data_IF_339800393156
#
_entry.id   IF_339800393156
#
_cell.length_a   1.000
_cell.length_b   1.000
_cell.length_c   1.000
_cell.angle_alpha   90.00
_cell.angle_beta   90.00
_cell.angle_gamma   90.00
#
_symmetry.space_group_name_H-M   'P 1'
#
loop_
_entity.id
_entity.type
_entity.pdbx_description
1 polymer ?
#
# COMPACT_ATOMS: atom_id res chain seq x y z
N UNK A 1 -0.45 22.17 1.52
CA UNK A 1 -0.81 20.91 2.66
C UNK A 1 -1.95 19.77 2.99
N UNK A 2 -3.35 20.08 2.22
CA UNK A 2 -4.32 19.42 2.73
C UNK A 2 -4.03 17.83 1.56
N UNK A 3 -3.41 18.28 0.41
CA UNK A 3 -3.51 17.27 -0.38
C UNK A 3 -2.44 16.20 0.18
N UNK A 4 -1.66 16.30 0.87
CA UNK A 4 -0.37 15.69 1.78
C UNK A 4 -1.06 14.66 2.89
N UNK A 5 -1.89 15.54 3.75
CA UNK A 5 -2.26 14.75 4.54
C UNK A 5 -3.49 13.50 3.80
N UNK A 6 -4.04 14.41 2.57
CA UNK A 6 -5.01 12.91 2.33
C UNK A 6 -4.31 11.72 1.43
N UNK A 7 -3.16 12.11 1.60
CA UNK A 7 -2.04 11.21 0.36
C UNK A 7 -1.57 10.28 1.78
N UNK A 8 -1.07 10.93 2.85
CA UNK A 8 -0.58 10.09 4.06
C UNK A 8 -1.76 8.96 4.77
N UNK A 9 -3.19 9.46 4.92
CA UNK A 9 -4.27 8.88 5.14
C UNK A 9 -4.64 7.59 4.08
N UNK A 10 -4.57 7.98 3.34
CA UNK A 10 -4.55 6.97 2.12
C UNK A 10 -3.29 5.65 2.07
N UNK A 11 -2.26 6.06 2.35
CA UNK A 11 -1.29 4.94 1.97
C UNK A 11 -1.44 3.91 3.84
N UNK A 12 -2.11 5.39 5.17
CA UNK A 12 -2.14 4.23 6.21
C UNK A 12 -3.32 3.36 6.22
N UNK A 13 -3.90 3.75 5.75
CA UNK A 13 -5.25 2.65 4.92
C UNK A 13 -5.20 1.46 4.38
N UNK A 14 -4.05 2.01 3.14
CA UNK A 14 -3.52 0.77 2.32
C UNK A 14 -2.90 -0.26 2.79
N UNK A 15 -1.55 0.63 4.25
CA UNK A 15 -1.29 -0.30 5.08
C UNK A 15 -1.50 -1.32 5.89
N UNK A 16 -2.52 -0.74 6.64
CA UNK A 16 -3.32 -0.91 7.82
C UNK A 16 -4.38 -2.72 6.85
N UNK A 17 -4.70 -2.64 5.73
CA UNK A 17 -5.15 -3.50 4.48
C UNK A 17 -4.38 -4.66 4.62
N UNK A 18 -3.49 -4.14 3.89
CA UNK A 18 -2.28 -5.32 3.40
C UNK A 18 -1.40 -6.41 4.89
N UNK A 19 -1.55 -5.42 5.87
CA UNK A 19 -1.23 -6.26 6.99
C UNK A 19 -2.02 -7.77 7.40
N UNK A 20 -3.30 -7.06 6.82
CA UNK A 20 -4.70 -8.09 7.52
C UNK A 20 -4.64 -9.17 6.24
N UNK A 21 -4.16 -9.13 5.18
CA UNK A 21 -3.47 -10.51 4.39
C UNK A 21 -2.97 -11.35 4.91
N UNK A 22 -3.94 -12.67 5.31
CA UNK A 22 -3.18 -13.87 5.60
C UNK A 22 -2.06 -14.54 5.09
N UNK A 23 -0.91 -15.21 6.44
CA UNK A 23 0.12 -15.78 5.71
C UNK A 23 -0.22 -17.04 4.80
N UNK A 24 -1.42 -17.29 4.65
CA UNK A 24 -1.91 -18.73 3.92
C UNK A 24 -2.20 -17.92 2.36
N UNK A 25 -2.61 -17.00 2.06
CA UNK A 25 -2.94 -16.24 1.08
C UNK A 25 -1.88 -16.30 -0.06
N UNK A 26 -2.52 -16.78 -1.11
CA UNK A 26 -0.93 -16.41 -2.19
C UNK A 26 -1.01 -15.33 -2.63
N UNK A 27 -1.36 -14.40 -2.05
CA UNK A 27 -1.00 -12.63 -2.42
C UNK A 27 -0.03 -12.47 -1.15
N UNK A 28 -0.21 -13.30 0.20
CA UNK A 28 0.95 -13.03 1.35
C UNK A 28 3.14 -12.40 0.83
N UNK A 29 2.96 -13.01 0.17
CA UNK A 29 4.68 -12.04 -0.04
C UNK A 29 4.50 -10.90 -1.04
N UNK A 30 3.40 -10.81 -1.84
CA UNK A 30 3.34 -9.77 -2.58
C UNK A 30 2.74 -8.38 -1.96
N UNK A 31 1.94 -8.90 -1.08
CA UNK A 31 1.28 -7.88 0.07
C UNK A 31 2.27 -7.62 1.06
N UNK A 32 3.24 -8.18 1.76
CA UNK A 32 4.61 -7.67 2.36
C UNK A 32 5.41 -6.77 1.58
N UNK A 33 5.94 -7.08 0.46
CA UNK A 33 6.72 -6.15 -0.37
C UNK A 33 6.39 -4.91 -1.00
N UNK A 34 4.72 -5.02 -1.47
CA UNK A 34 4.56 -3.77 -1.20
C UNK A 34 4.05 -2.64 -0.21
N UNK A 35 3.61 -3.44 0.65
CA UNK A 35 3.42 -2.95 2.49
C UNK A 35 4.98 -2.05 2.63
N UNK A 36 6.04 -2.94 2.55
CA UNK A 36 7.46 -1.85 2.88
C UNK A 36 7.86 -0.78 1.96
N UNK A 37 7.49 -1.52 0.37
CA UNK A 37 7.37 -0.01 0.05
C UNK A 37 6.61 1.14 0.07
N UNK A 38 5.25 0.99 0.49
CA UNK A 38 4.42 2.17 1.21
C UNK A 38 5.43 2.79 2.28
N UNK A 39 5.96 1.91 2.97
CA UNK A 39 6.34 2.79 4.59
C UNK A 39 7.72 3.45 3.77
N UNK A 40 8.39 2.88 3.20
CA UNK A 40 9.83 4.28 3.14
C UNK A 40 8.98 5.33 2.22
N UNK A 41 8.10 4.85 1.19
CA UNK A 41 7.34 6.31 0.96
C UNK A 41 6.38 7.54 1.68
N UNK A 42 5.95 6.76 2.62
CA UNK A 42 4.85 7.01 4.15
C UNK A 42 6.53 8.15 4.97
N UNK A 43 7.28 7.47 5.23
CA UNK A 43 8.42 8.25 6.01
C UNK A 43 9.25 9.13 5.09
N UNK A 44 8.75 9.16 3.90
CA UNK A 44 9.79 10.06 3.25
C UNK A 44 9.08 11.23 3.01
N UNK A 45 7.39 11.15 3.27
CA UNK A 45 6.57 12.21 3.05
C UNK A 45 6.27 12.84 3.90
N UNK A 46 6.52 11.76 5.61
CA UNK A 46 6.16 12.76 6.72
C UNK A 46 7.45 13.51 7.28
N UNK A 47 8.46 13.21 6.39
CA UNK A 47 9.99 13.71 6.87
C UNK A 47 10.28 15.00 5.61
N UNK A 48 9.35 15.36 4.71
CA UNK A 48 9.42 16.22 3.89
C UNK A 48 10.45 15.94 2.48
N UNK A 49 10.96 14.86 2.27
CA UNK A 49 11.58 14.37 1.18
C UNK A 49 10.99 14.08 0.20
N UNK A 50 11.12 14.41 -1.04
CA UNK A 50 10.67 14.09 -2.25
C UNK A 50 10.54 12.87 -2.32
N UNK A 51 9.32 12.80 -2.88
CA UNK A 51 8.71 11.27 -3.42
C UNK A 51 8.14 11.61 -4.93
N UNK A 52 8.80 10.27 -5.87
CA UNK A 52 7.99 10.29 -7.61
C UNK A 52 6.57 10.34 -7.35
N UNK A 53 5.54 11.13 -7.95
CA UNK A 53 4.19 10.89 -8.02
C UNK A 53 4.19 9.51 -8.92
N UNK A 54 4.37 9.26 -9.81
CA UNK A 54 4.38 8.20 -10.65
C UNK A 54 5.15 6.73 -9.99
N UNK A 55 6.37 6.58 -9.22
CA UNK A 55 5.81 5.83 -8.10
C UNK A 55 5.06 5.49 -6.84
N UNK A 56 4.55 6.62 -6.83
CA UNK A 56 3.56 6.47 -5.03
C UNK A 56 2.55 5.76 -5.96
N UNK A 57 1.65 6.31 -7.30
CA UNK A 57 0.45 6.07 -7.91
C UNK A 57 1.05 4.58 -8.19
N UNK A 58 1.93 4.27 -8.64
CA UNK A 58 2.04 2.59 -9.24
C UNK A 58 1.90 1.79 -7.79
N UNK A 59 2.50 2.48 -6.69
CA UNK A 59 2.77 1.80 -5.20
C UNK A 59 0.73 1.22 -4.64
N UNK A 60 0.56 2.48 -4.87
CA UNK A 60 -1.15 2.52 -4.45
C UNK A 60 -1.94 1.85 -5.40
N UNK A 61 -1.69 1.65 -6.34
CA UNK A 61 -2.47 0.91 -7.77
C UNK A 61 -1.86 -0.58 -7.63
N UNK A 62 -0.70 -0.69 -7.22
CA UNK A 62 -0.46 -2.51 -6.68
C UNK A 62 -0.98 -2.99 -5.64
N UNK A 63 -1.08 -1.90 -4.43
CA UNK A 63 -1.58 -2.33 -2.66
C UNK A 63 -2.89 -2.63 -3.00
N UNK A 64 -4.19 -1.34 -4.21
CA UNK A 64 -5.27 -1.98 -4.13
C UNK A 64 -5.54 -3.69 -5.11
N UNK A 65 -4.93 -3.72 -5.98
CA UNK A 65 -4.79 -5.09 -6.98
C UNK A 65 -4.52 -5.93 -5.77
N UNK A 66 -3.68 -6.11 -5.00
CA UNK A 66 -3.29 -7.20 -4.24
C UNK A 66 -4.53 -7.43 -3.15
N UNK A 67 -5.21 -6.57 -2.94
CA UNK A 67 -6.18 -6.45 -1.52
C UNK A 67 -7.51 -7.09 -2.64
N UNK A 68 -7.67 -6.65 -4.06
CA UNK A 68 -8.70 -7.16 -4.69
C UNK A 68 -8.56 -8.88 -5.09
N UNK A 69 -7.48 -9.18 -5.50
CA UNK A 69 -7.18 -10.28 -5.68
C UNK A 69 -7.39 -11.37 -4.35
N UNK A 70 -6.72 -11.08 -3.15
CA UNK A 70 -7.21 -11.51 -1.99
C UNK A 70 -8.14 -12.00 -1.53
N UNK A 71 -8.87 -10.64 -1.94
CA UNK A 71 -10.72 -11.16 -1.72
C UNK A 71 -11.17 -11.95 -2.52
N UNK A 72 -10.81 -12.02 -3.92
CA UNK A 72 -11.35 -12.75 -4.76
C UNK A 72 -10.84 -14.26 -4.65
N UNK A 73 -9.74 -14.59 -3.73
CA UNK A 73 -9.37 -16.24 -3.73
C UNK A 73 -10.16 -16.53 -2.68
N UNK A 74 -10.85 -15.62 -1.72
CA UNK A 74 -11.08 -16.29 -0.68
C UNK A 74 -12.89 -16.76 -1.11
N UNK A 75 -13.13 -16.66 -2.30
CA UNK A 75 -14.44 -16.33 -2.83
C UNK A 75 -14.33 -17.74 -3.94
N UNK A 76 -13.55 -18.43 -3.83
CA UNK A 76 -13.21 -19.19 -5.05
C UNK A 76 -13.43 -20.57 -4.15
#
# INVERSE_FOLDING_TARGET
MENTKIQNQLLEMLLARLERISADSYWAHRASGVRGALLRVLEKLENGRPVSGSELKRLVDLGFRILENATMEKYK
#
